data_IF_234487419788
#
_entry.id   IF_234487419788
#
_cell.length_a   1.000
_cell.length_b   1.000
_cell.length_c   1.000
_cell.angle_alpha   90.00
_cell.angle_beta   90.00
_cell.angle_gamma   90.00
#
_symmetry.space_group_name_H-M   'P 1'
#
loop_
_entity.id
_entity.type
_entity.pdbx_description
1 polymer ?
#
# COMPACT_ATOMS: atom_id res chain seq x y z
N UNK A 1 -6.02 12.02 28.13
CA UNK A 1 -5.83 10.85 28.03
C UNK A 1 -4.39 10.38 29.04
N UNK A 2 -4.80 9.35 29.99
CA UNK A 2 -3.46 9.03 30.96
C UNK A 2 -2.17 8.08 30.57
N UNK A 3 -1.27 8.28 31.08
CA UNK A 3 0.19 7.87 29.99
C UNK A 3 -0.46 6.30 29.93
N UNK A 4 -1.22 5.37 30.96
CA UNK A 4 -1.26 4.28 30.79
C UNK A 4 -1.93 4.24 29.98
N UNK A 5 -3.47 4.58 29.35
CA UNK A 5 -4.49 4.94 28.49
C UNK A 5 -3.76 4.92 26.84
N UNK A 6 -2.60 5.84 27.11
CA UNK A 6 -1.77 6.15 25.97
C UNK A 6 -0.78 5.02 25.57
N UNK A 7 -0.22 4.25 26.30
CA UNK A 7 0.53 3.17 25.97
C UNK A 7 -0.23 1.93 25.60
N UNK A 8 -1.89 1.96 26.19
CA UNK A 8 -2.85 0.87 25.92
C UNK A 8 -3.01 1.32 24.39
N UNK A 9 -2.79 2.37 23.53
CA UNK A 9 -3.25 2.89 22.60
C UNK A 9 -2.77 2.46 21.43
N UNK A 10 -1.53 2.86 21.93
CA UNK A 10 -0.06 2.61 20.75
C UNK A 10 0.06 1.37 20.46
N UNK A 11 -0.20 0.47 22.19
CA UNK A 11 0.16 -0.93 21.60
C UNK A 11 -0.90 -1.94 21.10
N UNK A 12 -2.39 -1.31 20.82
CA UNK A 12 -3.71 -2.21 19.91
C UNK A 12 -3.19 -1.13 18.66
N UNK A 13 -2.72 -0.14 18.27
CA UNK A 13 -1.96 0.50 17.31
C UNK A 13 -1.08 -0.43 16.23
N UNK A 14 -0.19 -0.74 17.32
CA UNK A 14 0.91 -1.32 16.41
C UNK A 14 0.18 -2.82 15.85
N UNK A 15 -0.07 -3.71 17.04
CA UNK A 15 -0.81 -4.88 16.57
C UNK A 15 -1.89 -4.69 15.33
N UNK A 16 -2.59 -3.90 15.57
CA UNK A 16 -3.68 -3.47 14.09
C UNK A 16 -2.75 -3.54 13.05
N UNK A 17 -2.01 -2.62 13.01
CA UNK A 17 -0.62 -1.73 11.64
C UNK A 17 -0.35 -3.28 11.51
N UNK A 18 0.67 -4.62 12.48
CA UNK A 18 1.33 -5.51 11.83
C UNK A 18 0.42 -6.16 11.32
N UNK A 19 -1.12 -6.39 11.33
CA UNK A 19 -1.50 -7.38 10.59
C UNK A 19 -1.92 -7.08 9.42
N UNK A 20 -2.00 -5.52 9.04
CA UNK A 20 -2.92 -5.29 8.06
C UNK A 20 -1.40 -4.92 7.05
N UNK A 21 -0.26 -4.56 7.33
CA UNK A 21 0.82 -4.99 7.13
C UNK A 21 1.37 -6.29 6.16
N UNK A 22 1.27 -7.31 7.26
CA UNK A 22 1.35 -8.73 6.43
C UNK A 22 0.04 -9.35 6.14
N UNK A 23 -0.88 -8.73 5.80
CA UNK A 23 -2.32 -9.02 5.03
C UNK A 23 -2.00 -8.54 3.40
N UNK A 24 -1.49 -7.17 3.57
CA UNK A 24 -1.02 -6.22 2.08
C UNK A 24 0.05 -6.64 1.63
N UNK A 25 1.56 -6.74 2.17
CA UNK A 25 2.54 -6.86 2.09
C UNK A 25 2.50 -8.41 0.51
N UNK A 26 1.72 -9.49 0.89
CA UNK A 26 2.31 -10.47 -0.25
C UNK A 26 0.92 -9.69 -1.63
N UNK A 27 0.21 -9.09 -1.52
CA UNK A 27 -0.61 -8.44 -2.54
C UNK A 27 0.10 -7.45 -3.22
N UNK A 28 0.72 -6.43 -2.51
CA UNK A 28 1.12 -5.47 -2.98
C UNK A 28 2.87 -6.18 -3.96
N UNK A 29 2.90 -7.14 -3.15
CA UNK A 29 4.47 -7.73 -3.67
C UNK A 29 4.32 -8.47 -5.48
N UNK A 30 2.98 -8.97 -5.20
CA UNK A 30 2.21 -9.84 -6.28
C UNK A 30 2.11 -8.36 -7.79
N UNK A 31 1.30 -7.44 -7.25
CA UNK A 31 1.50 -6.39 -8.13
C UNK A 31 2.75 -5.67 -8.76
N UNK A 32 4.01 -5.58 -8.02
CA UNK A 32 5.00 -4.79 -8.27
C UNK A 32 5.76 -5.80 -9.24
N UNK A 33 5.91 -7.38 -8.96
CA UNK A 33 5.89 -8.32 -9.71
C UNK A 33 5.23 -8.92 -11.19
N UNK A 34 4.41 -8.12 -11.05
CA UNK A 34 3.42 -8.02 -12.07
C UNK A 34 4.13 -6.77 -13.17
N UNK A 35 4.04 -5.59 -12.68
CA UNK A 35 4.96 -4.54 -13.48
C UNK A 35 6.28 -5.04 -13.97
N UNK A 36 7.41 -5.77 -13.22
CA UNK A 36 8.45 -5.94 -13.65
C UNK A 36 8.16 -7.29 -14.86
N UNK A 37 7.56 -7.98 -15.14
CA UNK A 37 7.38 -9.36 -15.95
C UNK A 37 6.58 -8.34 -16.88
N UNK A 38 5.79 -7.23 -16.89
CA UNK A 38 5.19 -6.54 -17.88
C UNK A 38 6.58 -5.84 -18.78
N UNK A 39 7.28 -5.19 -18.60
CA UNK A 39 8.51 -5.07 -18.45
C UNK A 39 9.54 -6.03 -19.16
N UNK A 40 9.74 -7.21 -19.09
CA UNK A 40 10.50 -7.92 -19.46
C UNK A 40 9.98 -8.69 -20.36
N UNK A 41 8.84 -8.99 -20.39
CA UNK A 41 7.72 -9.28 -21.49
C UNK A 41 7.97 -8.35 -22.77
N UNK A 42 7.42 -7.05 -22.57
CA UNK A 42 7.53 -6.07 -23.70
C UNK A 42 8.66 -5.34 -23.90
N UNK A 43 9.71 -5.65 -22.86
CA UNK A 43 11.19 -4.57 -23.00
C UNK A 43 10.47 -3.25 -23.20
N UNK A 44 10.06 -2.59 -23.13
CA UNK A 44 9.23 -1.08 -22.77
C UNK A 44 8.47 -0.98 -21.63
N UNK A 45 8.53 0.43 -20.61
CA UNK A 45 8.25 0.35 -19.69
C UNK A 45 6.92 1.49 -19.89
N UNK A 46 6.36 1.60 -21.24
CA UNK A 46 5.04 2.68 -21.00
C UNK A 46 4.15 1.35 -21.10
N UNK A 47 4.29 -0.03 -20.92
CA UNK A 47 3.40 -1.04 -20.45
C UNK A 47 3.56 -1.56 -18.99
N UNK A 48 4.62 -0.67 -18.59
CA UNK A 48 4.32 -0.50 -16.66
C UNK A 48 3.12 0.63 -16.20
N UNK A 49 2.02 -0.18 -15.65
CA UNK A 49 0.87 0.56 -15.72
C UNK A 49 0.63 0.66 -14.12
N UNK A 50 0.08 1.63 -13.57
CA UNK A 50 -0.55 1.63 -12.22
C UNK A 50 -1.81 1.29 -11.61
N UNK A 51 -2.72 0.93 -12.47
CA UNK A 51 -3.84 0.67 -12.44
C UNK A 51 -4.39 -0.43 -10.99
N UNK A 52 -3.78 -1.62 -11.55
CA UNK A 52 -3.95 -2.82 -10.64
C UNK A 52 -3.24 -2.20 -8.94
N UNK A 53 -2.13 -1.50 -9.00
CA UNK A 53 -1.87 -1.07 -7.67
C UNK A 53 -2.95 -0.13 -7.03
N UNK A 54 -3.53 0.75 -7.76
CA UNK A 54 -4.32 1.55 -7.53
C UNK A 54 -5.63 0.80 -6.46
N UNK A 55 -6.22 -0.06 -7.60
CA UNK A 55 -6.99 -1.06 -6.95
C UNK A 55 -7.15 -1.27 -5.78
N UNK A 56 -5.83 -2.10 -5.85
CA UNK A 56 -4.97 -2.57 -4.36
C UNK A 56 -5.12 -1.46 -3.24
N UNK A 57 -4.52 -0.32 -3.82
CA UNK A 57 -4.20 0.71 -2.40
C UNK A 57 -5.91 1.44 -1.97
N UNK A 58 -6.88 1.40 -2.67
CA UNK A 58 -8.00 1.23 -2.73
C UNK A 58 -8.46 0.29 -1.79
N UNK A 59 -8.43 -1.07 -2.13
CA UNK A 59 -8.99 -1.71 -1.07
C UNK A 59 -8.17 -1.95 0.38
N UNK A 60 -6.79 -1.33 0.13
CA UNK A 60 -6.20 -1.63 1.48
C UNK A 60 -6.53 -0.36 2.32
N UNK A 61 -7.18 1.11 1.80
CA UNK A 61 -7.69 2.04 2.53
C UNK A 61 -8.89 1.81 3.14
N UNK A 62 -9.70 1.22 2.26
CA UNK A 62 -11.06 1.33 2.40
C UNK A 62 -11.62 -0.21 3.68
N UNK A 63 -10.62 -1.15 3.42
CA UNK A 63 -10.32 -1.98 4.64
C UNK A 63 -10.06 -1.65 5.84
N UNK A 64 -9.07 -1.35 5.59
CA UNK A 64 -8.04 -0.78 6.94
C UNK A 64 -8.37 0.23 7.52
N UNK A 65 -8.56 1.24 7.04
CA UNK A 65 -9.30 2.84 7.77
C UNK A 65 -10.70 2.23 8.40
N UNK A 66 -11.87 2.01 7.24
CA UNK A 66 -12.89 1.00 7.98
C UNK A 66 -12.98 0.96 9.79
N UNK A 67 -12.04 -0.49 9.28
CA UNK A 67 -11.64 -1.36 10.63
C UNK A 67 -10.80 -0.53 11.88
N UNK A 68 -10.29 0.15 11.64
CA UNK A 68 -9.55 1.45 12.45
C UNK A 68 -10.74 2.46 13.29
N UNK A 69 -11.42 2.92 12.03
CA UNK A 69 -12.54 3.60 12.32
C UNK A 69 -13.78 3.27 13.60
N UNK A 70 -14.15 1.92 13.30
CA UNK A 70 -14.55 1.00 14.25
C UNK A 70 -13.96 0.73 15.28
N UNK A 71 -12.12 0.50 15.35
CA UNK A 71 -11.67 0.22 16.10
C UNK A 71 -11.91 1.07 17.48
N UNK A 72 -11.42 2.46 16.89
CA UNK A 72 -11.80 4.33 17.47
C UNK A 72 -12.43 4.44 18.00
N UNK A 73 -13.65 4.09 17.35
CA UNK A 73 -15.34 4.80 17.86
C UNK A 73 -15.96 3.79 18.67
N UNK A 74 -15.52 2.58 19.27
CA UNK A 74 -15.45 1.43 20.45
C UNK A 74 -15.12 2.32 21.34
N UNK A 75 -13.65 2.93 21.49
CA UNK A 75 -13.07 3.51 22.58
C UNK A 75 -13.65 4.77 22.81
N UNK A 76 -14.20 5.73 22.12
CA UNK A 76 -14.71 6.51 22.41
C UNK A 76 -16.13 7.23 22.84
N UNK A 77 -16.96 5.59 22.43
CA UNK A 77 -18.69 5.81 22.40
C UNK A 77 -18.98 4.22 22.98
N UNK A 78 -19.32 3.98 24.08
CA UNK A 78 -20.08 2.73 24.45
C UNK A 78 -22.12 3.01 23.87
N UNK A 79 -22.38 4.17 23.41
CA UNK A 79 -23.78 4.17 23.12
C UNK A 79 -23.99 4.89 22.14
N UNK A 80 -23.63 3.98 20.64
CA UNK A 80 -24.25 4.30 19.38
C UNK A 80 -24.42 3.17 18.76
N UNK A 81 -26.18 2.81 18.68
CA UNK A 81 -26.69 1.97 17.98
C UNK A 81 -26.50 2.10 16.89
N UNK A 82 -26.46 1.21 15.33
CA UNK A 82 -26.63 1.53 14.12
C UNK A 82 -25.25 0.75 13.44
N UNK A 83 -24.64 0.07 13.32
CA UNK A 83 -23.88 -0.80 12.93
C UNK A 83 -23.26 -0.56 11.14
N UNK A 84 -24.64 -0.75 10.78
CA UNK A 84 -24.69 -1.07 9.71
C UNK A 84 -24.38 0.23 8.72
N UNK A 85 -24.85 1.52 8.70
CA UNK A 85 -24.82 2.68 8.19
C UNK A 85 -23.50 3.28 8.43
N UNK A 86 -23.08 3.02 9.60
CA UNK A 86 -21.64 3.49 9.71
C UNK A 86 -20.66 3.45 8.76
N UNK A 87 -20.26 2.39 8.43
CA UNK A 87 -19.38 1.45 7.77
C UNK A 87 -19.74 1.73 6.42
N UNK A 88 -20.77 1.67 5.58
CA UNK A 88 -21.70 2.42 4.19
C UNK A 88 -20.96 3.87 4.06
N UNK A 89 -21.10 4.44 5.44
CA UNK A 89 -20.41 5.71 5.35
C UNK A 89 -19.31 6.09 5.03
N UNK A 90 -18.27 5.60 6.33
CA UNK A 90 -16.89 5.80 6.10
C UNK A 90 -16.31 5.50 5.34
N UNK A 91 -16.88 4.16 4.59
CA UNK A 91 -16.42 3.42 2.99
C UNK A 91 -16.49 5.19 2.19
N UNK A 92 -17.42 5.63 2.06
CA UNK A 92 -18.24 6.62 0.28
C UNK A 92 -16.94 7.50 1.06
N UNK A 93 -17.13 8.00 2.18
CA UNK A 93 -16.15 9.47 2.14
C UNK A 93 -14.74 9.01 2.33
N UNK A 94 -14.45 7.98 2.50
CA UNK A 94 -12.88 7.49 2.27
C UNK A 94 -12.69 7.33 0.67
N UNK A 95 -13.39 6.93 -0.23
CA UNK A 95 -13.52 6.93 -1.71
C UNK A 95 -13.23 8.37 -2.29
N UNK A 96 -14.56 8.90 -1.72
CA UNK A 96 -14.71 10.39 -2.52
C UNK A 96 -12.97 11.39 -2.04
N UNK A 97 -12.83 11.32 -1.07
CA UNK A 97 -11.06 11.93 -0.04
C UNK A 97 -10.15 11.56 -1.09
N UNK A 98 -9.94 10.31 -0.59
CA UNK A 98 -8.94 9.78 -1.22
C UNK A 98 -8.51 8.93 -2.66
N UNK A 99 -9.73 9.14 -3.23
CA UNK A 99 -9.58 8.84 -4.90
C UNK A 99 -8.26 9.21 -5.61
N UNK A 100 -8.41 10.70 -5.44
CA UNK A 100 -6.94 11.28 -6.02
C UNK A 100 -5.56 11.10 -5.75
N UNK A 101 -5.66 11.01 -4.76
CA UNK A 101 -4.32 10.86 -3.66
C UNK A 101 -3.77 9.41 -3.61
N UNK A 102 -4.77 8.12 -3.96
CA UNK A 102 -4.48 6.82 -3.85
C UNK A 102 -3.97 7.01 -5.38
N UNK A 103 -4.15 7.65 -6.40
CA UNK A 103 -3.95 7.11 -8.03
C UNK A 103 -3.17 7.82 -8.23
N UNK A 104 -2.73 9.02 -7.34
CA UNK A 104 -1.08 9.75 -7.68
C UNK A 104 -0.35 8.91 -6.53
N UNK A 105 -0.75 8.52 -5.27
CA UNK A 105 0.43 7.34 -4.86
C UNK A 105 0.82 6.06 -6.03
N UNK A 106 -0.14 5.79 -6.27
CA UNK A 106 0.23 4.69 -7.27
C UNK A 106 0.47 5.00 -8.66
N UNK A 107 0.48 6.16 -8.85
CA UNK A 107 1.25 6.56 -9.91
C UNK A 107 2.48 7.03 -9.57
N UNK A 108 2.94 7.20 -8.56
CA UNK A 108 4.46 7.60 -7.81
C UNK A 108 5.21 6.49 -7.64
N UNK A 109 4.50 5.22 -7.15
CA UNK A 109 5.19 3.81 -6.76
C UNK A 109 5.30 3.50 -7.98
N UNK A 110 4.89 3.28 -9.22
CA UNK A 110 4.39 2.68 -10.47
C UNK A 110 6.17 3.23 -11.23
N UNK A 111 6.36 4.96 -11.20
CA UNK A 111 7.32 5.52 -11.65
C UNK A 111 8.53 5.19 -11.11
N UNK A 112 8.46 4.93 -9.91
CA UNK A 112 9.46 4.19 -8.71
C UNK A 112 10.14 2.64 -9.31
N UNK A 113 8.95 2.36 -9.82
CA UNK A 113 9.50 0.96 -10.67
C UNK A 113 10.24 1.52 -11.86
N UNK A 114 9.82 1.98 -12.50
CA UNK A 114 10.00 2.45 -14.20
C UNK A 114 11.60 3.14 -13.97
N UNK A 115 11.95 3.73 -13.08
CA UNK A 115 13.33 4.52 -12.85
C UNK A 115 14.34 3.41 -12.33
N UNK A 116 13.74 2.46 -10.99
CA UNK A 116 14.56 1.31 -10.90
C UNK A 116 14.76 0.45 -12.07
N UNK A 117 13.89 -0.08 -12.80
CA UNK A 117 14.07 -0.97 -14.20
C UNK A 117 15.22 -0.13 -14.83
N UNK A 118 14.70 1.00 -15.03
CA UNK A 118 16.26 2.11 -15.82
C UNK A 118 17.32 2.06 -15.18
N UNK A 119 17.64 2.33 -14.40
CA UNK A 119 19.05 2.40 -12.91
C UNK A 119 19.61 0.80 -13.48
N UNK A 120 18.78 -0.01 -13.34
CA UNK A 120 19.06 -1.72 -14.19
C UNK A 120 19.76 -2.06 -15.29
N UNK A 121 19.03 -1.01 -16.22
CA UNK A 121 19.34 -1.09 -17.69
C UNK A 121 20.44 -0.40 -17.77
N UNK A 122 20.64 1.19 -17.16
CA UNK A 122 21.50 1.40 -17.27
C UNK A 122 23.14 0.67 -16.80
N UNK A 123 23.00 0.32 -15.61
CA UNK A 123 24.28 -0.15 -15.25
C UNK A 123 24.53 -1.55 -15.75
N UNK A 124 23.55 -2.16 -16.39
CA UNK A 124 24.09 -3.78 -17.17
C UNK A 124 24.94 -3.01 -18.80
N UNK A 125 24.36 -1.97 -19.47
CA UNK A 125 24.70 -1.24 -20.42
C UNK A 125 26.25 -0.81 -20.16
N UNK A 126 26.88 -0.23 -18.85
CA UNK A 126 27.93 0.27 -18.67
C UNK A 126 29.00 -1.21 -18.37
N UNK A 127 28.29 -2.42 -17.57
CA UNK A 127 28.68 -3.76 -17.38
C UNK A 127 28.75 -4.51 -17.84
N UNK A 128 28.15 -4.70 -18.94
CA UNK A 128 28.34 -5.75 -20.45
C UNK A 128 27.08 -6.58 -20.45
N UNK A 129 26.12 -6.77 -19.35
CA UNK A 129 25.58 -7.67 -18.87
C UNK A 129 24.63 -8.24 -20.05
N UNK A 130 24.41 -9.45 -20.24
CA UNK A 130 23.52 -10.65 -21.12
C UNK A 130 22.09 -10.01 -20.50
N UNK A 131 21.20 -10.63 -21.64
CA UNK A 131 19.82 -10.45 -20.69
C UNK A 131 19.31 -11.06 -19.82
N UNK A 132 19.49 -12.11 -19.51
CA UNK A 132 19.38 -13.06 -18.68
C UNK A 132 20.02 -12.44 -16.94
N UNK A 133 21.07 -12.18 -16.62
CA UNK A 133 21.58 -11.25 -16.24
C UNK A 133 20.39 -10.06 -15.16
N UNK A 134 20.53 -8.89 -16.57
CA UNK A 134 19.26 -8.42 -16.42
C UNK A 134 18.25 -8.78 -15.85
N UNK A 135 17.39 -10.42 -16.01
CA UNK A 135 16.88 -10.63 -15.58
C UNK A 135 16.53 -10.68 -13.96
N UNK A 136 17.72 -11.11 -13.84
CA UNK A 136 17.74 -11.82 -12.24
C UNK A 136 17.75 -10.29 -11.25
N UNK A 137 18.32 -9.45 -12.18
CA UNK A 137 18.49 -8.22 -11.01
C UNK A 137 17.40 -7.42 -10.96
N UNK A 138 15.87 -7.63 -12.09
CA UNK A 138 14.68 -7.31 -11.96
C UNK A 138 13.95 -7.61 -11.14
N UNK A 139 14.20 -9.13 -10.91
CA UNK A 139 13.36 -10.11 -10.44
C UNK A 139 14.01 -9.88 -9.00
N UNK A 140 15.08 -9.14 -8.61
CA UNK A 140 15.48 -9.37 -7.19
C UNK A 140 14.55 -9.33 -6.06
N UNK A 141 14.75 -9.50 -4.42
CA UNK A 141 14.06 -9.14 -3.39
C UNK A 141 13.60 -7.65 -3.34
N UNK A 142 14.84 -6.84 -3.72
CA UNK A 142 15.31 -5.22 -3.95
C UNK A 142 14.14 -4.24 -4.38
N UNK A 143 14.02 -5.19 -6.07
CA UNK A 143 13.23 -5.01 -6.44
C UNK A 143 11.41 -4.71 -6.38
N UNK A 144 11.28 -6.07 -5.51
CA UNK A 144 10.12 -5.87 -5.33
C UNK A 144 9.23 -6.38 -3.98
N UNK A 145 9.88 -7.43 -3.31
CA UNK A 145 9.39 -7.87 -1.98
C UNK A 145 9.44 -6.77 -0.67
N UNK A 146 10.98 -6.59 -0.93
CA UNK A 146 11.52 -5.16 0.67
C UNK A 146 10.32 -4.44 0.18
N UNK A 147 10.71 -3.58 -1.15
CA UNK A 147 9.83 -2.77 -1.40
C UNK A 147 8.02 -2.81 -1.13
N UNK A 148 7.76 -3.52 -1.12
CA UNK A 148 6.25 -4.32 -0.74
C UNK A 148 6.02 -4.15 0.61
N UNK A 149 7.26 -4.54 1.36
CA UNK A 149 6.99 -4.48 2.55
C UNK A 149 6.66 -2.74 3.11
N UNK A 150 7.37 -2.07 3.04
CA UNK A 150 7.62 -0.73 3.26
C UNK A 150 6.43 0.10 3.16
N UNK A 151 6.02 -0.13 1.67
CA UNK A 151 4.71 0.50 0.83
C UNK A 151 3.69 -0.02 1.96
N UNK A 152 3.32 -1.59 2.27
CA UNK A 152 2.51 -1.68 3.00
C UNK A 152 2.47 -1.12 4.55
N UNK A 153 3.60 -1.30 5.04
CA UNK A 153 3.34 -0.43 6.32
C UNK A 153 3.48 1.05 6.23
N UNK A 154 3.62 1.82 5.55
CA UNK A 154 3.26 3.37 5.30
C UNK A 154 1.94 3.67 4.79
N UNK A 155 1.46 2.42 3.64
CA UNK A 155 -0.15 2.84 3.82
C UNK A 155 -1.00 2.28 4.73
N UNK A 156 -0.49 1.30 5.44
CA UNK A 156 -1.33 0.93 6.70
C UNK A 156 -1.59 1.92 7.30
N UNK A 157 -0.81 2.58 8.06
CA UNK A 157 -0.42 3.92 8.70
C UNK A 157 -1.54 4.82 8.55
N UNK A 158 -1.33 5.11 6.78
CA UNK A 158 -1.84 6.53 5.89
C UNK A 158 -3.53 6.19 6.47
N UNK A 159 -3.86 4.67 5.98
CA UNK A 159 -5.26 3.88 5.64
C UNK A 159 -5.85 4.44 7.48
N UNK A 160 -5.27 3.89 8.15
CA UNK A 160 -5.81 4.11 9.21
C UNK A 160 -5.96 5.60 9.96
N UNK A 161 -4.95 6.41 9.60
CA UNK A 161 -4.80 8.07 10.26
C UNK A 161 -6.44 8.25 9.11
N UNK A 162 -6.40 7.78 7.99
CA UNK A 162 -7.83 8.28 6.90
C UNK A 162 -9.18 7.70 7.87
N UNK A 163 -9.42 6.79 8.51
CA UNK A 163 -10.41 6.37 9.02
C UNK A 163 -10.70 6.73 10.21
N UNK A 164 -9.17 7.37 11.10
CA UNK A 164 -9.30 8.72 12.50
C UNK A 164 -10.43 9.58 11.83
N UNK A 165 -10.11 10.30 10.93
CA UNK A 165 -10.43 11.37 10.27
C UNK A 165 -11.38 11.54 9.64
N UNK A 166 -12.19 10.53 9.05
CA UNK A 166 -13.75 10.43 8.54
C UNK A 166 -14.58 9.96 9.41
N UNK A 167 -14.32 9.67 10.92
CA UNK A 167 -14.74 9.43 11.88
C UNK A 167 -15.24 10.53 12.87
#
# INVERSE_FOLDING_TARGET
>A
MTPKEQKEFWLKFHRFQMRYELMYTPKINKVLKAQVQQYIKTKDTIYVRSGELYALLMDLYTTTGTAWAYQTRGLLSKKAGGQMGFSERVVSIMRQIFEFELLSTAENITQTTIRLIQEVLTEAALEGWSFDEIVKRLVSPDMTAKRARLIARTETVNAANAGSMAN
#
